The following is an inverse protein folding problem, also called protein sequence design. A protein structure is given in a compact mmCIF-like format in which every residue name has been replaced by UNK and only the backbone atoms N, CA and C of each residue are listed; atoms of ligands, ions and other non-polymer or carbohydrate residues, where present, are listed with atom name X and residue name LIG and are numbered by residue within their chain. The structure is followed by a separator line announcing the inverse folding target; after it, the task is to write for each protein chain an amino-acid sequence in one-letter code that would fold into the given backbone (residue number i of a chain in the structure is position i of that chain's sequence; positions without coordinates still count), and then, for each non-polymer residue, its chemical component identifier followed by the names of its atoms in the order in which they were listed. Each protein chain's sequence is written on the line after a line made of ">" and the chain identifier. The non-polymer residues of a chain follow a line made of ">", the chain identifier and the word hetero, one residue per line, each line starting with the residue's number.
data_IF_502804012134
#
_entry.id   IF_502804012134
#
_cell.length_a   1.000
_cell.length_b   1.000
_cell.length_c   1.000
_cell.angle_alpha   90.00
_cell.angle_beta   90.00
_cell.angle_gamma   90.00
#
_symmetry.space_group_name_H-M   'P 1'
#
loop_
_entity.id
_entity.type
_entity.pdbx_description
1 polymer ?
#
# COMPACT_ATOMS: atom_id res chain seq x y z
N UNK A 1 10.00 -9.62 5.13
CA UNK A 1 9.46 -9.37 6.16
C UNK A 1 10.54 -8.82 6.97
N UNK A 2 10.58 -7.78 8.14
CA UNK A 2 11.93 -7.04 8.81
C UNK A 2 10.98 -6.32 10.34
N UNK A 3 12.11 -5.75 10.52
CA UNK A 3 11.93 -5.59 12.30
C UNK A 3 10.59 -4.39 12.14
N UNK A 4 9.42 -4.52 12.94
CA UNK A 4 7.85 -3.64 12.45
C UNK A 4 7.18 -4.08 10.89
N UNK A 5 7.62 -4.70 10.31
CA UNK A 5 6.31 -5.25 8.85
C UNK A 5 6.17 -6.67 9.19
N UNK A 6 4.64 -6.37 9.26
CA UNK A 6 3.75 -7.63 9.64
C UNK A 6 3.38 -8.12 7.43
N UNK A 7 3.29 -9.17 7.28
CA UNK A 7 2.63 -9.22 5.85
C UNK A 7 1.80 -10.60 6.49
N UNK A 8 0.71 -10.63 6.20
CA UNK A 8 -0.50 -11.46 6.07
C UNK A 8 -1.10 -11.76 4.58
N UNK A 9 -0.82 -13.00 4.11
CA UNK A 9 -0.81 -13.40 2.91
C UNK A 9 -1.25 -14.83 2.56
N UNK A 10 -2.14 -15.07 1.86
CA UNK A 10 -2.65 -16.52 1.07
C UNK A 10 -1.90 -16.66 -0.07
N UNK A 11 -1.31 -15.54 -0.76
CA UNK A 11 -0.63 -15.33 -2.36
C UNK A 11 0.76 -16.49 -2.09
N UNK A 12 1.14 -17.04 -3.66
CA UNK A 12 1.96 -17.93 -3.50
C UNK A 12 2.45 -18.02 -4.65
N UNK A 13 3.91 -18.45 -5.10
CA UNK A 13 4.04 -18.17 -6.16
C UNK A 13 2.91 -19.67 -7.62
N UNK A 14 2.33 -19.06 -8.32
CA UNK A 14 1.82 -20.31 -9.30
C UNK A 14 0.22 -20.07 -8.75
N UNK A 15 -0.36 -18.99 -7.80
CA UNK A 15 -1.14 -18.92 -7.24
C UNK A 15 -2.20 -18.21 -8.55
N UNK A 16 -3.28 -18.99 -8.71
CA UNK A 16 -4.15 -18.92 -10.03
C UNK A 16 -5.53 -18.19 -8.74
N UNK A 17 -5.80 -16.70 -9.19
CA UNK A 17 -6.92 -16.06 -8.64
C UNK A 17 -7.89 -16.07 -8.77
N UNK A 18 -9.07 -16.78 -8.18
CA UNK A 18 -9.87 -17.13 -8.53
C UNK A 18 -11.16 -15.87 -8.67
N UNK A 19 -11.60 -15.38 -10.33
CA UNK A 19 -12.42 -14.37 -10.68
C UNK A 19 -14.03 -13.98 -9.70
N UNK A 20 -13.91 -15.24 -8.21
CA UNK A 20 -15.37 -14.86 -7.82
C UNK A 20 -15.13 -14.79 -6.80
N UNK A 21 -14.03 -14.36 -6.33
CA UNK A 21 -13.39 -13.81 -4.96
C UNK A 21 -12.88 -12.32 -4.72
N UNK A 22 -12.59 -11.55 -4.29
CA UNK A 22 -11.60 -10.05 -3.93
C UNK A 22 -10.86 -10.35 -4.47
N UNK A 23 -9.82 -9.16 -4.91
CA UNK A 23 -7.87 -9.56 -5.55
C UNK A 23 -7.24 -9.46 -4.65
N UNK A 24 -7.52 -9.70 -3.04
CA UNK A 24 -6.67 -9.09 -2.20
C UNK A 24 -6.06 -10.31 -1.76
N UNK A 25 -4.73 -10.01 -1.80
CA UNK A 25 -2.98 -10.86 -2.40
C UNK A 25 -2.92 -10.69 -0.98
N UNK A 26 -2.31 -9.80 -0.14
CA UNK A 26 -1.99 -9.49 1.14
C UNK A 26 -2.12 -8.07 1.44
N UNK A 27 -1.88 -8.23 2.95
CA UNK A 27 -1.91 -7.70 3.85
C UNK A 27 -0.51 -7.26 4.57
N UNK A 28 -0.13 -5.74 4.02
CA UNK A 28 1.14 -5.12 4.45
C UNK A 28 0.91 -4.33 5.91
N UNK A 29 1.53 -4.33 7.13
CA UNK A 29 1.14 -3.86 7.89
C UNK A 29 2.55 -3.41 8.78
N UNK A 30 2.80 -2.29 9.11
CA UNK A 30 4.02 -1.66 9.63
C UNK A 30 3.29 -0.99 11.12
N UNK A 31 4.64 -1.31 12.01
CA UNK A 31 4.69 -0.21 13.35
C UNK A 31 5.34 0.26 13.67
N UNK A 32 5.45 1.35 14.00
CA UNK A 32 6.65 2.32 14.95
C UNK A 32 5.57 3.21 15.81
N UNK A 33 7.04 3.84 16.81
CA UNK A 33 6.65 4.76 17.82
C UNK A 33 5.71 6.14 17.36
N UNK A 34 5.91 6.11 16.37
CA UNK A 34 5.77 7.47 15.37
C UNK A 34 5.00 7.53 13.72
N UNK A 35 4.56 8.23 13.30
CA UNK A 35 3.66 7.90 12.76
C UNK A 35 4.17 8.61 10.82
N UNK A 36 5.26 9.27 11.65
CA UNK A 36 6.37 9.79 10.63
C UNK A 36 7.54 8.07 10.07
N UNK A 37 7.91 7.61 11.27
CA UNK A 37 8.46 6.52 10.77
C UNK A 37 8.06 5.51 10.48
N UNK A 38 6.72 5.29 10.71
CA UNK A 38 5.77 4.23 10.43
C UNK A 38 5.21 4.61 9.11
N UNK A 39 4.98 5.24 8.34
CA UNK A 39 5.08 5.90 6.82
C UNK A 39 6.60 5.52 6.20
N UNK A 40 7.58 5.87 6.61
CA UNK A 40 8.69 6.06 6.35
C UNK A 40 9.29 4.27 6.09
N UNK A 41 8.69 3.70 7.04
CA UNK A 41 8.81 2.24 6.60
C UNK A 41 8.21 1.40 6.37
N UNK A 42 6.71 1.96 5.69
CA UNK A 42 5.44 1.66 4.63
C UNK A 42 6.05 1.79 3.05
N UNK A 43 6.47 2.75 3.26
CA UNK A 43 7.48 3.48 1.77
C UNK A 43 8.42 2.09 1.15
N UNK A 44 8.79 1.84 2.69
CA UNK A 44 10.43 1.23 1.96
C UNK A 44 9.77 -0.79 2.39
N UNK A 45 8.81 -1.22 2.44
CA UNK A 45 8.45 -1.88 2.56
C UNK A 45 7.50 -2.27 1.26
N UNK A 46 6.84 -1.43 0.32
CA UNK A 46 6.35 -1.23 -0.50
C UNK A 46 7.11 -1.47 -1.56
N UNK A 47 8.15 -0.35 -1.42
CA UNK A 47 9.20 -0.40 -2.76
C UNK A 47 10.17 -1.96 -2.59
N UNK A 48 9.98 -2.93 -1.55
CA UNK A 48 10.37 -4.22 -1.54
C UNK A 48 9.85 -5.15 -1.98
N UNK A 49 8.74 -4.87 -2.04
CA UNK A 49 7.00 -6.09 -2.66
C UNK A 49 7.64 -5.82 -3.76
N UNK A 50 8.03 -7.27 -4.44
CA UNK A 50 7.67 -8.31 -5.71
C UNK A 50 6.50 -8.11 -5.57
N UNK A 51 5.88 -8.30 -6.99
CA UNK A 51 4.52 -9.16 -7.30
C UNK A 51 4.64 -9.15 -9.06
N UNK A 52 5.18 -10.08 -9.36
CA UNK A 52 5.18 -10.13 -11.30
C UNK A 52 3.56 -10.82 -11.86
N UNK A 53 3.12 -10.19 -12.89
CA UNK A 53 1.83 -11.12 -13.77
C UNK A 53 0.55 -10.89 -13.35
N UNK A 54 0.49 -9.71 -12.85
CA UNK A 54 -1.04 -9.20 -11.96
C UNK A 54 -0.50 -7.44 -11.68
N UNK A 55 -1.36 -6.68 -12.23
CA UNK A 55 -1.79 -4.82 -11.87
C UNK A 55 -1.80 -4.84 -10.12
N UNK A 56 -1.28 -3.84 -9.80
CA UNK A 56 -1.28 -3.78 -8.33
C UNK A 56 -1.72 -2.66 -7.71
N UNK A 57 -2.28 -2.06 -6.39
CA UNK A 57 -2.61 -1.06 -6.18
C UNK A 57 -0.88 -0.55 -5.24
N UNK A 58 0.25 -1.17 -5.56
CA UNK A 58 1.37 0.02 -5.09
C UNK A 58 1.63 0.65 -5.23
N UNK A 59 1.96 1.63 -6.75
CA UNK A 59 1.51 2.89 -6.73
C UNK A 59 0.94 3.75 -6.38
N UNK A 60 -0.33 3.46 -6.37
CA UNK A 60 -1.22 4.24 -5.68
C UNK A 60 -0.98 4.71 -4.24
N UNK A 61 -0.65 3.47 -3.55
CA UNK A 61 -0.29 3.69 -1.84
C UNK A 61 1.14 4.52 -1.54
N UNK A 62 1.88 4.70 -2.48
CA UNK A 62 2.97 5.32 -2.75
C UNK A 62 2.60 6.37 -2.98
N UNK A 63 2.32 6.57 -3.88
CA UNK A 63 1.38 8.29 -3.86
C UNK A 63 0.44 8.98 -2.59
N UNK A 64 -0.10 8.40 -2.20
CA UNK A 64 -0.86 8.64 -1.62
C UNK A 64 0.17 8.52 -0.03
N UNK A 65 1.23 8.21 0.30
CA UNK A 65 2.08 8.11 1.47
C UNK A 65 2.97 8.91 0.85
N UNK A 66 3.35 9.52 -0.26
CA UNK A 66 4.02 10.42 -0.51
C UNK A 66 3.16 11.92 -0.32
N UNK A 67 1.86 12.43 -0.57
CA UNK A 67 0.77 13.25 -0.25
C UNK A 67 0.52 14.27 0.80
N UNK A 68 0.81 15.80 0.52
CA UNK A 68 1.04 16.28 1.66
C UNK A 68 0.21 16.22 2.81
N UNK A 69 -1.46 16.16 1.88
CA UNK A 69 -2.70 15.99 3.42
C UNK A 69 -2.85 14.83 4.17
N UNK A 70 -2.03 13.96 3.20
CA UNK A 70 -1.89 12.19 4.06
C UNK A 70 -0.78 12.50 5.32
N UNK A 71 0.58 13.05 5.15
CA UNK A 71 1.27 13.09 5.64
C UNK A 71 0.84 14.34 6.57
N UNK A 72 0.06 14.89 6.52
CA UNK A 72 -0.20 16.01 7.85
C UNK A 72 -1.28 15.82 8.43
N UNK A 73 -1.92 13.93 8.21
CA UNK A 73 -3.07 13.65 8.19
C UNK A 73 -4.45 14.40 8.46
N UNK A 74 -4.89 15.47 7.10
CA UNK A 74 -5.62 16.23 7.10
C UNK A 74 -6.58 15.48 5.80
N UNK A 75 -6.87 14.60 6.39
CA UNK A 75 -7.80 13.63 5.20
C UNK A 75 -9.09 13.71 6.09
N UNK A 76 -10.17 13.64 4.76
CA UNK A 76 -11.52 13.23 5.06
C UNK A 76 -11.80 11.84 4.24
N UNK A 77 -13.24 11.37 4.37
CA UNK A 77 -13.78 10.32 3.58
C UNK A 77 -13.61 10.47 2.06
N UNK A 78 -13.91 11.67 1.85
CA UNK A 78 -13.60 12.22 0.12
C UNK A 78 -12.24 11.99 -0.59
N UNK A 79 -11.34 11.72 0.50
CA UNK A 79 -9.88 12.36 0.47
C UNK A 79 -9.44 11.78 -1.46
N UNK A 80 -9.43 10.91 -2.08
CA UNK A 80 -9.48 10.51 -2.95
C UNK A 80 -10.14 10.96 -4.34
N UNK A 81 -11.37 11.41 -3.37
CA UNK A 81 -12.01 12.46 -4.67
C UNK A 81 -11.64 13.66 -4.62
N UNK A 82 -10.81 14.56 -3.79
CA UNK A 82 -10.62 15.44 -3.41
C UNK A 82 -8.82 15.20 -4.25
N UNK A 83 -8.25 14.30 -4.30
CA UNK A 83 -7.24 13.99 -5.23
C UNK A 83 -7.14 13.16 -6.52
N UNK A 84 -7.80 13.29 -7.14
CA UNK A 84 -7.62 12.80 -8.68
C UNK A 84 -6.34 12.17 -9.22
N UNK A 85 -5.15 13.22 -8.62
CA UNK A 85 -4.01 12.96 -9.59
C UNK A 85 -3.47 12.22 -9.22
N UNK A 86 -3.82 11.38 -7.71
CA UNK A 86 -3.57 10.58 -7.17
C UNK A 86 -3.67 9.10 -7.95
N UNK A 87 -4.90 8.99 -8.60
CA UNK A 87 -5.01 7.91 -9.61
C UNK A 87 -4.44 7.65 -10.32
N UNK A 88 -3.52 8.65 -11.11
CA UNK A 88 -3.01 8.65 -12.56
C UNK A 88 -1.63 7.75 -12.76
N UNK A 89 -0.89 7.02 -11.66
CA UNK A 89 -0.24 6.08 -12.07
C UNK A 89 1.38 6.51 -11.82
N UNK A 90 1.26 8.23 -11.88
CA UNK A 90 2.89 8.40 -12.23
C UNK A 90 3.55 8.58 -11.00
#
# INVERSE_FOLDING_TARGET
>A
SGPGVRVDSHAHTGYDMPASFDSLLAKVIVWSPSRSDAISRMKAALSETMLLGVDTLIPLHQAILNNHDFLSGDITIRFLEEHPELLNGE
#
